data_IF_118753056519
#
_entry.id   IF_118753056519
#
_cell.length_a   1.000
_cell.length_b   1.000
_cell.length_c   1.000
_cell.angle_alpha   90.00
_cell.angle_beta   90.00
_cell.angle_gamma   90.00
#
_symmetry.space_group_name_H-M   'P 1'
#
loop_
_entity.id
_entity.type
_entity.pdbx_description
1 polymer ?
#
# COMPACT_ATOMS: atom_id res chain seq x y z
N UNK A 1 -65.35 -47.79 10.04
CA UNK A 1 -63.69 -47.38 10.12
C UNK A 1 -63.74 -45.79 9.98
N UNK A 2 -64.53 -45.11 10.47
CA UNK A 2 -62.90 -44.62 11.63
C UNK A 2 -61.52 -44.74 10.51
N UNK A 3 -60.82 -43.25 10.30
CA UNK A 3 -59.42 -42.62 11.00
C UNK A 3 -60.06 -41.18 10.47
N UNK A 4 -60.35 -39.91 11.19
CA UNK A 4 -59.53 -38.87 10.67
C UNK A 4 -58.45 -38.35 11.28
N UNK A 5 -57.33 -37.92 10.83
CA UNK A 5 -56.02 -37.77 11.00
C UNK A 5 -55.70 -35.96 10.63
N UNK A 6 -55.83 -35.57 11.61
CA UNK A 6 -55.14 -34.09 11.36
C UNK A 6 -53.70 -34.18 11.02
N UNK A 7 -53.60 -33.56 10.05
CA UNK A 7 -51.59 -33.16 9.95
C UNK A 7 -51.93 -31.38 10.08
N UNK A 8 -51.27 -31.47 11.64
CA UNK A 8 -50.95 -29.78 12.30
C UNK A 8 -49.60 -29.49 11.70
N UNK A 9 -49.84 -28.33 10.80
CA UNK A 9 -49.04 -27.64 10.24
C UNK A 9 -48.43 -26.83 11.17
N UNK A 10 -46.80 -27.26 11.43
CA UNK A 10 -45.65 -26.55 12.16
C UNK A 10 -45.29 -25.48 11.75
N UNK A 11 -45.40 -24.22 11.91
CA UNK A 11 -44.54 -23.47 11.30
C UNK A 11 -43.83 -23.26 12.14
N UNK A 12 -42.34 -23.88 12.04
CA UNK A 12 -40.99 -23.39 12.17
C UNK A 12 -40.33 -22.10 11.46
N UNK A 13 -40.92 -21.06 12.80
CA UNK A 13 -40.09 -19.79 12.15
C UNK A 13 -38.55 -20.10 12.41
N UNK A 14 -38.04 -19.78 11.63
CA UNK A 14 -36.33 -19.98 11.29
C UNK A 14 -36.14 -17.89 11.91
N UNK A 15 -35.67 -17.98 12.79
CA UNK A 15 -35.21 -16.82 13.58
C UNK A 15 -33.60 -16.81 13.23
N UNK A 16 -33.67 -16.29 11.73
CA UNK A 16 -32.25 -16.01 11.25
C UNK A 16 -31.77 -14.91 12.35
N UNK A 17 -30.84 -14.80 12.85
CA UNK A 17 -29.73 -13.78 13.67
C UNK A 17 -30.38 -12.50 12.82
N UNK A 18 -31.06 -11.83 13.12
CA UNK A 18 -30.58 -10.39 12.24
C UNK A 18 -29.51 -9.83 12.90
N UNK A 19 -28.30 -9.95 12.67
CA UNK A 19 -26.84 -8.53 12.81
C UNK A 19 -27.75 -7.49 12.81
N UNK A 20 -27.49 -6.82 13.98
CA UNK A 20 -28.11 -5.63 13.72
C UNK A 20 -26.90 -4.72 12.93
N UNK A 21 -27.00 -4.66 11.99
CA UNK A 21 -26.62 -3.06 11.42
C UNK A 21 -26.33 -2.10 12.25
N UNK A 22 -26.00 -1.67 13.19
CA UNK A 22 -25.97 0.03 13.56
C UNK A 22 -25.48 0.61 12.39
N UNK A 23 -26.84 1.39 11.91
CA UNK A 23 -26.31 2.21 10.82
C UNK A 23 -25.72 3.89 11.24
N UNK A 24 -24.61 3.93 10.56
CA UNK A 24 -24.09 4.56 10.78
C UNK A 24 -24.18 6.18 11.04
N UNK A 25 -23.90 6.59 12.16
CA UNK A 25 -25.01 8.76 11.52
C UNK A 25 -24.07 9.08 10.86
N UNK A 26 -24.67 9.85 9.68
CA UNK A 26 -24.35 10.65 8.81
C UNK A 26 -23.54 11.70 10.01
N UNK A 27 -22.65 12.33 9.01
CA UNK A 27 -21.41 13.28 9.63
C UNK A 27 -21.89 14.37 9.44
N UNK A 28 -22.10 15.82 10.26
CA UNK A 28 -22.48 16.53 9.77
C UNK A 28 -21.47 17.59 8.98
N UNK A 29 -21.90 18.85 8.21
CA UNK A 29 -20.63 19.44 7.79
C UNK A 29 -19.82 20.31 8.87
N UNK A 30 -20.30 20.41 9.85
CA UNK A 30 -19.67 20.73 11.40
C UNK A 30 -18.33 20.08 11.40
N UNK A 31 -18.85 18.85 11.93
CA UNK A 31 -18.03 17.83 12.31
C UNK A 31 -16.77 17.61 11.21
N UNK A 32 -17.36 17.26 10.11
CA UNK A 32 -16.27 16.97 8.82
C UNK A 32 -15.08 18.34 9.21
N UNK A 33 -15.88 19.48 8.98
CA UNK A 33 -14.65 20.81 9.12
C UNK A 33 -13.87 20.37 10.19
N UNK A 34 -14.31 20.12 11.62
CA UNK A 34 -13.57 20.07 12.92
C UNK A 34 -12.42 18.75 12.40
N UNK A 35 -12.99 17.98 11.83
CA UNK A 35 -11.82 16.63 11.81
C UNK A 35 -11.04 16.85 10.99
N UNK A 36 -11.66 17.92 9.88
CA UNK A 36 -10.14 18.47 8.55
C UNK A 36 -9.53 19.65 9.13
N UNK A 37 -9.93 20.34 10.05
CA UNK A 37 -8.73 21.12 10.81
C UNK A 37 -8.05 20.40 11.88
N UNK A 38 -8.34 19.77 12.00
CA UNK A 38 -7.56 18.38 13.03
C UNK A 38 -6.74 17.76 11.94
N UNK A 39 -6.99 17.27 11.01
CA UNK A 39 -6.34 16.23 10.35
C UNK A 39 -4.63 17.78 9.57
N UNK A 40 -5.52 18.56 9.53
CA UNK A 40 -4.19 19.94 9.12
C UNK A 40 -2.93 19.98 10.37
N UNK A 41 -3.93 20.36 11.08
CA UNK A 41 -2.88 20.84 12.48
C UNK A 41 -1.82 19.44 12.60
N UNK A 42 -2.68 18.02 12.95
CA UNK A 42 -1.44 17.13 12.91
C UNK A 42 -0.65 16.75 11.86
N UNK A 43 -0.78 17.38 10.60
CA UNK A 43 0.40 17.03 9.51
C UNK A 43 0.96 18.10 9.73
N UNK A 44 0.83 19.81 10.05
CA UNK A 44 1.57 21.07 10.29
C UNK A 44 2.22 20.15 11.23
N UNK A 45 2.10 19.83 12.50
CA UNK A 45 2.75 19.46 13.60
C UNK A 45 4.26 18.57 13.21
N UNK A 46 4.00 17.43 12.25
CA UNK A 46 4.92 16.59 11.98
C UNK A 46 5.53 17.08 10.71
N UNK A 47 5.06 17.86 10.20
CA UNK A 47 6.10 18.61 8.73
C UNK A 47 6.95 19.46 9.09
N UNK A 48 6.66 20.71 9.81
CA UNK A 48 7.01 21.55 10.91
C UNK A 48 8.27 20.77 11.40
N UNK A 49 7.87 19.85 12.62
CA UNK A 49 9.04 19.28 13.26
C UNK A 49 10.07 18.80 12.87
N UNK A 50 10.06 17.81 11.16
CA UNK A 50 10.61 17.50 10.22
C UNK A 50 11.55 18.19 9.77
N UNK A 51 10.96 19.27 9.39
CA UNK A 51 11.69 20.53 8.71
C UNK A 51 12.87 21.68 9.57
N UNK A 52 12.13 21.24 10.91
CA UNK A 52 12.90 21.80 11.56
C UNK A 52 14.25 20.69 12.90
N UNK A 53 13.54 19.72 12.58
CA UNK A 53 14.75 18.79 13.17
C UNK A 53 15.65 17.52 12.68
N UNK A 54 15.00 17.08 11.61
CA UNK A 54 15.60 16.19 10.82
C UNK A 54 15.74 16.73 9.30
N UNK A 55 15.35 17.76 8.67
CA UNK A 55 15.76 18.24 7.08
C UNK A 55 17.19 18.72 7.11
N UNK A 56 18.11 17.79 6.00
CA UNK A 56 17.50 17.05 5.22
C UNK A 56 17.54 15.69 4.80
N UNK A 57 17.93 15.12 6.45
CA UNK A 57 17.94 13.56 6.09
C UNK A 57 15.96 13.16 5.68
N UNK A 58 16.18 11.89 5.38
CA UNK A 58 15.04 10.89 5.06
C UNK A 58 13.96 10.91 5.85
N UNK A 59 14.04 10.90 7.25
CA UNK A 59 12.82 10.57 7.84
C UNK A 59 13.23 11.48 9.67
N UNK A 60 12.81 12.13 10.35
CA UNK A 60 12.51 12.86 11.49
C UNK A 60 12.63 11.02 12.69
N UNK A 61 13.06 11.29 13.72
CA UNK A 61 12.76 10.30 14.77
C UNK A 61 12.27 11.33 16.01
N UNK A 62 11.49 11.15 16.25
CA UNK A 62 10.48 12.35 16.91
C UNK A 62 10.87 12.58 18.37
N UNK A 63 11.10 11.36 18.77
CA UNK A 63 11.31 11.30 20.34
C UNK A 63 13.14 11.56 20.45
N UNK A 64 13.46 11.57 19.52
CA UNK A 64 14.96 12.13 20.14
C UNK A 64 15.36 13.30 19.26
N UNK A 65 14.28 14.15 18.70
CA UNK A 65 14.32 15.05 17.48
C UNK A 65 15.54 15.36 16.99
N UNK A 66 15.70 14.40 16.44
CA UNK A 66 16.90 14.33 15.06
C UNK A 66 16.44 13.14 13.89
N UNK A 67 17.55 13.72 12.81
CA UNK A 67 17.01 13.07 11.48
C UNK A 67 17.66 11.50 11.46
N UNK A 68 17.22 10.74 10.18
CA UNK A 68 18.55 9.69 9.99
C UNK A 68 18.02 9.46 8.51
N UNK A 69 18.60 8.66 7.89
CA UNK A 69 18.71 8.55 6.17
C UNK A 69 18.89 6.73 6.57
N UNK A 70 17.59 6.77 5.78
CA UNK A 70 16.57 5.21 5.97
C UNK A 70 16.72 4.93 4.54
N UNK A 71 17.14 5.58 3.36
CA UNK A 71 16.43 5.08 1.86
C UNK A 71 17.33 4.87 1.10
N UNK A 72 18.29 6.06 1.23
CA UNK A 72 19.62 7.16 0.16
C UNK A 72 19.89 8.60 0.77
N UNK A 73 19.06 9.20 1.43
CA UNK A 73 19.35 10.61 2.00
C UNK A 73 18.65 11.82 0.70
N UNK A 74 17.63 11.35 0.52
CA UNK A 74 16.95 12.08 -0.55
C UNK A 74 15.76 12.99 0.09
N UNK A 75 15.97 13.17 1.07
CA UNK A 75 15.14 13.91 1.80
C UNK A 75 13.94 13.58 2.10
N UNK A 76 13.46 11.82 2.04
CA UNK A 76 12.27 11.06 1.61
C UNK A 76 10.93 11.96 2.13
N UNK A 77 10.81 12.20 3.54
CA UNK A 77 9.29 12.95 3.79
C UNK A 77 9.57 14.16 3.32
N UNK A 78 10.22 15.12 2.54
CA UNK A 78 10.02 15.97 1.89
C UNK A 78 9.24 15.68 0.82
N UNK A 79 9.60 15.00 -0.07
CA UNK A 79 9.09 13.97 -1.06
C UNK A 79 8.10 13.19 -1.19
N UNK A 80 7.54 12.37 -0.31
CA UNK A 80 6.44 11.84 0.19
C UNK A 80 5.10 12.99 0.62
N UNK A 81 5.65 14.31 1.21
CA UNK A 81 4.63 15.21 1.65
C UNK A 81 3.87 16.73 0.65
N UNK A 82 4.47 16.44 -0.85
CA UNK A 82 4.28 17.09 -2.27
C UNK A 82 2.86 17.23 -2.48
N UNK A 83 2.82 16.01 -2.82
CA UNK A 83 0.97 15.71 -3.21
C UNK A 83 0.20 16.04 -2.55
N UNK A 84 0.32 15.54 -0.78
CA UNK A 84 -0.27 15.71 0.58
C UNK A 84 -0.68 17.51 0.89
N UNK A 85 0.59 18.14 0.84
CA UNK A 85 0.21 19.59 0.75
C UNK A 85 -0.42 19.89 -0.10
N UNK A 86 -0.51 19.60 -1.35
CA UNK A 86 -1.71 20.23 -2.18
C UNK A 86 -3.06 19.81 -1.77
N UNK A 87 -3.04 18.46 -1.49
CA UNK A 87 -4.53 17.95 -0.99
C UNK A 87 -5.05 19.05 -0.15
N UNK A 88 -4.03 19.34 1.31
CA UNK A 88 -4.82 20.22 1.91
C UNK A 88 -4.68 21.71 1.43
N UNK A 89 -4.25 22.16 0.43
CA UNK A 89 -4.22 23.59 -0.16
C UNK A 89 -3.16 24.16 0.36
N UNK A 90 -2.18 23.78 0.57
CA UNK A 90 -1.03 24.31 0.76
C UNK A 90 -0.07 24.71 -0.57
N UNK A 91 -0.28 25.31 -1.60
CA UNK A 91 0.40 25.42 -2.92
C UNK A 91 1.71 26.55 -3.00
N UNK A 92 1.53 27.08 -1.79
CA UNK A 92 3.00 28.28 -2.04
C UNK A 92 3.95 27.16 -1.43
N UNK A 93 3.68 26.21 -0.17
CA UNK A 93 4.08 25.16 0.07
C UNK A 93 5.08 23.95 -0.67
N UNK A 94 3.94 23.80 -1.38
CA UNK A 94 4.28 22.45 -2.42
C UNK A 94 5.26 23.42 -3.41
N UNK A 95 4.56 24.57 -4.21
CA UNK A 95 5.77 24.92 -4.90
C UNK A 95 7.44 25.59 -4.05
N UNK A 96 7.32 26.09 -3.42
CA UNK A 96 8.67 25.70 -2.92
C UNK A 96 9.34 24.41 -2.38
N UNK A 97 9.21 23.56 -1.90
CA UNK A 97 9.69 22.13 -1.71
C UNK A 97 10.03 21.41 -3.17
N UNK A 98 8.98 21.66 -4.51
CA UNK A 98 9.37 21.10 -5.67
C UNK A 98 10.53 22.27 -6.26
N UNK A 99 10.43 23.15 -5.94
CA UNK A 99 11.98 24.12 -6.08
C UNK A 99 13.11 23.43 -5.53
N UNK A 100 13.26 23.83 -4.21
CA UNK A 100 13.97 23.44 -3.36
C UNK A 100 14.69 22.06 -4.12
N UNK A 101 13.79 20.75 -4.39
CA UNK A 101 14.29 19.27 -4.37
C UNK A 101 14.88 19.54 -6.07
N UNK A 102 14.64 20.07 -6.66
CA UNK A 102 15.34 20.47 -8.08
C UNK A 102 16.75 21.00 -7.44
N UNK A 103 16.80 22.05 -6.90
CA UNK A 103 18.33 22.41 -6.81
C UNK A 103 19.30 21.45 -5.58
N UNK A 104 18.64 20.40 -4.85
CA UNK A 104 19.36 19.74 -4.26
C UNK A 104 19.24 18.42 -4.05
N UNK A 105 18.37 17.77 -4.80
CA UNK A 105 18.60 16.08 -5.46
C UNK A 105 19.19 15.64 -6.24
N UNK A 106 20.37 14.78 -6.11
CA UNK A 106 21.29 14.25 -6.72
C UNK A 106 21.45 12.78 -6.63
N UNK A 107 21.30 12.18 -7.22
CA UNK A 107 20.63 10.93 -7.29
C UNK A 107 22.30 9.81 -7.94
N UNK A 108 23.67 10.40 -8.74
CA UNK A 108 24.47 10.55 -8.81
C UNK A 108 25.44 10.22 -7.06
N UNK A 109 24.76 9.45 -6.34
CA UNK A 109 25.55 9.16 -5.45
C UNK A 109 26.32 7.63 -5.03
N UNK A 110 27.47 7.95 -3.91
CA UNK A 110 28.11 6.16 -3.96
C UNK A 110 26.99 5.90 -2.60
N UNK A 111 25.97 5.50 -2.62
CA UNK A 111 25.11 4.75 -1.79
C UNK A 111 24.12 4.03 -2.13
N UNK A 112 23.44 2.65 -1.29
CA UNK A 112 23.14 1.65 -1.28
C UNK A 112 21.37 2.23 -1.29
N UNK A 113 20.65 2.12 -2.01
CA UNK A 113 19.42 1.80 -1.80
C UNK A 113 18.34 1.02 -2.04
N UNK A 114 17.63 0.88 -1.20
CA UNK A 114 16.21 -0.33 -1.42
C UNK A 114 15.26 0.15 -2.95
N UNK A 115 15.95 -0.98 -3.82
CA UNK A 115 15.00 -0.56 -5.16
C UNK A 115 13.48 -0.93 -5.38
N UNK A 116 12.89 -1.01 -4.38
CA UNK A 116 11.38 -1.54 -4.02
C UNK A 116 10.83 0.26 -3.22
N UNK A 117 11.86 0.58 -2.26
CA UNK A 117 11.06 1.70 -1.54
C UNK A 117 11.49 3.20 -2.59
N UNK A 118 12.63 3.29 -2.85
CA UNK A 118 12.99 4.16 -3.88
C UNK A 118 12.14 4.47 -4.93
N UNK A 119 11.80 3.23 -5.71
CA UNK A 119 10.33 3.01 -6.35
C UNK A 119 9.14 3.36 -6.13
N UNK A 120 8.27 3.14 -4.91
CA UNK A 120 7.39 3.68 -4.82
C UNK A 120 7.03 5.27 -4.13
N UNK A 121 7.79 5.40 -3.27
CA UNK A 121 8.50 7.11 -2.62
C UNK A 121 8.85 7.76 -3.70
N UNK A 122 10.14 7.83 -4.10
CA UNK A 122 11.22 9.01 -4.64
C UNK A 122 10.81 8.85 -5.79
N UNK A 123 10.48 7.83 -6.98
CA UNK A 123 9.88 7.86 -8.30
C UNK A 123 8.45 8.56 -8.07
N UNK A 124 7.61 7.66 -7.42
CA UNK A 124 5.80 7.61 -6.77
C UNK A 124 5.75 9.04 -7.03
N UNK A 125 6.79 9.82 -5.80
CA UNK A 125 6.39 10.97 -5.24
C UNK A 125 6.50 11.76 -6.57
N UNK A 126 7.93 11.86 -6.90
CA UNK A 126 8.35 13.00 -8.11
C UNK A 126 7.16 12.93 -9.11
N UNK A 127 6.81 11.75 -9.54
CA UNK A 127 5.50 11.91 -10.71
C UNK A 127 4.40 12.19 -10.23
N UNK A 128 4.21 11.95 -8.98
CA UNK A 128 2.44 12.82 -8.56
C UNK A 128 2.43 14.07 -8.69
N UNK A 129 3.80 14.55 -7.96
CA UNK A 129 4.21 15.94 -8.10
C UNK A 129 4.11 16.95 -9.24
N UNK A 130 4.54 15.58 -10.48
CA UNK A 130 5.12 16.26 -11.51
C UNK A 130 3.74 17.00 -12.33
N UNK A 131 3.01 15.55 -12.28
CA UNK A 131 1.22 15.97 -12.92
C UNK A 131 0.76 16.87 -11.93
N UNK A 132 0.93 17.24 -10.87
CA UNK A 132 -0.05 18.10 -10.12
C UNK A 132 0.40 19.26 -10.35
N UNK A 133 1.60 19.51 -10.78
CA UNK A 133 2.42 21.08 -10.76
C UNK A 133 1.25 22.06 -10.86
N UNK A 134 0.97 21.69 -12.14
CA UNK A 134 0.12 22.89 -12.81
C UNK A 134 -1.38 23.12 -11.82
N UNK A 135 -1.91 21.91 -11.27
CA UNK A 135 -2.84 21.96 -10.19
C UNK A 135 -2.15 23.02 -8.83
N UNK A 136 -1.01 22.87 -8.45
CA UNK A 136 -0.32 23.66 -7.70
C UNK A 136 -0.21 25.03 -7.76
N UNK A 137 -0.40 25.66 -8.92
CA UNK A 137 -0.01 26.92 -9.78
C UNK A 137 1.38 27.04 -9.84
N UNK A 138 2.17 26.01 -10.04
CA UNK A 138 3.63 25.94 -10.28
C UNK A 138 3.69 26.52 -12.20
N UNK A 139 4.69 27.19 -12.43
CA UNK A 139 4.75 27.36 -14.01
C UNK A 139 5.22 26.66 -14.24
N UNK A 140 5.23 25.87 -15.59
CA UNK A 140 5.44 24.29 -15.99
C UNK A 140 6.03 24.29 -17.35
N UNK A 141 7.00 23.80 -18.06
CA UNK A 141 7.95 23.60 -18.97
C UNK A 141 7.13 23.62 -20.08
N UNK A 142 7.76 24.17 -21.64
CA UNK A 142 6.54 23.85 -23.14
C UNK A 142 6.64 22.58 -23.46
N UNK A 143 5.81 22.06 -23.40
CA UNK A 143 5.55 19.97 -23.41
C UNK A 143 5.02 19.30 -22.31
N UNK A 144 4.86 20.21 -21.12
CA UNK A 144 4.10 19.15 -19.60
C UNK A 144 2.76 18.52 -20.29
N UNK A 145 2.27 17.67 -20.01
CA UNK A 145 3.26 16.64 -19.01
C UNK A 145 4.32 15.70 -19.55
N UNK A 146 4.88 15.71 -20.93
CA UNK A 146 5.64 15.01 -21.35
C UNK A 146 7.49 15.83 -21.18
N UNK A 147 7.21 16.89 -20.71
CA UNK A 147 8.56 17.70 -20.22
C UNK A 147 8.38 18.15 -18.77
N UNK A 148 9.27 18.50 -17.84
CA UNK A 148 9.71 19.58 -16.76
C UNK A 148 10.29 18.72 -15.78
N UNK A 149 10.87 19.32 -15.03
CA UNK A 149 12.10 19.30 -13.85
C UNK A 149 12.07 18.30 -13.17
N UNK A 150 10.76 17.80 -12.75
CA UNK A 150 10.16 17.13 -11.21
C UNK A 150 10.07 15.64 -12.28
N UNK A 151 9.87 15.59 -13.70
CA UNK A 151 9.93 14.18 -14.77
C UNK A 151 11.09 13.66 -14.75
N UNK A 152 12.11 14.92 -14.91
CA UNK A 152 13.57 14.40 -15.45
C UNK A 152 14.43 14.03 -14.08
N UNK A 153 14.12 14.46 -12.55
CA UNK A 153 14.15 13.94 -11.22
C UNK A 153 13.73 12.20 -11.17
N UNK A 154 12.43 12.34 -11.60
CA UNK A 154 11.79 10.85 -11.73
C UNK A 154 12.21 9.47 -12.36
N UNK A 155 12.83 10.35 -13.89
CA UNK A 155 13.37 9.65 -14.28
C UNK A 155 15.11 8.85 -14.28
N UNK A 156 15.73 9.75 -13.98
CA UNK A 156 17.11 9.86 -13.39
C UNK A 156 16.94 9.14 -12.40
N UNK A 157 16.04 8.90 -11.25
CA UNK A 157 16.22 7.75 -10.21
C UNK A 157 15.60 6.13 -10.58
N UNK A 158 14.45 6.52 -11.43
CA UNK A 158 14.11 5.04 -11.78
C UNK A 158 15.37 4.78 -12.93
N UNK A 159 16.09 5.40 -13.78
CA UNK A 159 17.57 4.71 -14.32
C UNK A 159 18.70 4.07 -13.41
N UNK A 160 18.76 4.93 -12.23
CA UNK A 160 19.29 4.40 -11.14
C UNK A 160 18.91 2.78 -10.78
N UNK A 161 17.83 2.05 -10.73
CA UNK A 161 17.09 1.66 -10.20
C UNK A 161 17.23 0.41 -11.41
N UNK A 162 17.81 0.46 -13.09
CA UNK A 162 17.72 -0.26 -14.04
C UNK A 162 18.57 -1.87 -13.74
N UNK A 163 19.27 -1.23 -13.28
CA UNK A 163 20.39 -2.30 -13.28
C UNK A 163 20.21 -3.55 -12.40
N UNK A 164 19.29 -3.60 -11.11
CA UNK A 164 18.50 -4.31 -10.44
C UNK A 164 18.12 -5.10 -11.15
N UNK A 165 17.41 -5.14 -12.15
CA UNK A 165 16.58 -5.89 -13.37
C UNK A 165 17.25 -6.81 -14.71
N UNK A 166 18.62 -6.58 -14.12
CA UNK A 166 19.25 -7.25 -15.08
C UNK A 166 20.10 -8.64 -14.58
N UNK A 167 18.69 -9.52 -14.30
CA UNK A 167 19.12 -11.09 -13.86
C UNK A 167 18.60 -11.92 -14.69
N UNK A 168 18.88 -12.72 -15.07
CA UNK A 168 18.07 -13.85 -15.90
C UNK A 168 16.84 -14.00 -16.00
N UNK A 169 16.06 -13.84 -14.79
CA UNK A 169 14.56 -13.94 -14.91
C UNK A 169 14.27 -12.41 -15.17
N UNK A 170 14.78 -11.29 -14.84
CA UNK A 170 14.41 -9.79 -15.52
C UNK A 170 13.71 -9.57 -14.12
N UNK A 171 13.38 -10.07 -12.61
CA UNK A 171 12.77 -10.02 -11.54
C UNK A 171 13.81 -9.25 -10.93
N UNK A 172 13.83 -7.92 -10.38
CA UNK A 172 14.82 -7.15 -9.61
C UNK A 172 15.40 -7.43 -8.35
N UNK A 173 17.05 -7.72 -7.91
CA UNK A 173 17.19 -7.34 -7.03
C UNK A 173 16.38 -6.37 -6.00
N UNK A 174 16.60 -7.07 -4.46
CA UNK A 174 16.03 -6.05 -3.55
C UNK A 174 16.82 -4.86 -3.31
N UNK A 175 18.41 -4.35 -3.61
CA UNK A 175 19.23 -3.48 -3.29
C UNK A 175 20.07 -3.14 -4.95
N UNK A 176 20.49 -1.45 -4.50
CA UNK A 176 21.27 -1.04 -5.96
C UNK A 176 21.91 -0.32 -5.38
N UNK A 177 23.09 0.04 -6.21
CA UNK A 177 24.25 1.35 -5.47
C UNK A 177 24.19 2.46 -6.53
N UNK A 178 23.14 3.33 -6.51
CA UNK A 178 23.08 4.51 -7.50
C UNK A 178 23.87 4.88 -8.23
N UNK A 179 25.36 4.84 -8.12
CA UNK A 179 26.50 5.19 -8.80
C UNK A 179 27.09 3.98 -9.18
N UNK A 180 27.00 2.43 -8.81
CA UNK A 180 28.16 1.37 -9.01
C UNK A 180 27.21 0.56 -9.37
N UNK A 181 25.90 0.25 -9.27
CA UNK A 181 24.61 -0.56 -9.57
C UNK A 181 24.66 -1.58 -8.79
N UNK A 182 24.20 -3.19 -9.19
CA UNK A 182 24.03 -3.95 -7.94
C UNK A 182 25.66 -3.79 -7.24
N UNK A 183 25.88 -4.57 -6.24
CA UNK A 183 26.82 -5.20 -5.83
C UNK A 183 27.16 -6.01 -6.05
N UNK A 184 28.48 -7.30 -6.69
CA UNK A 184 28.45 -8.58 -7.06
C UNK A 184 27.98 -9.39 -5.56
N UNK A 185 28.18 -9.04 -4.12
CA UNK A 185 27.45 -9.78 -3.45
C UNK A 185 26.50 -9.60 -2.81
N UNK A 186 25.59 -8.87 -4.03
CA UNK A 186 24.11 -8.73 -3.44
C UNK A 186 23.29 -10.13 -3.11
N UNK A 187 22.51 -10.19 -2.20
CA UNK A 187 21.58 -11.12 -1.70
C UNK A 187 20.38 -11.59 -3.00
N UNK A 188 20.40 -12.48 -3.92
CA UNK A 188 19.52 -12.64 -4.93
C UNK A 188 18.52 -13.08 -4.76
N UNK A 189 17.62 -12.49 -2.97
CA UNK A 189 16.84 -12.97 -2.45
C UNK A 189 15.76 -11.95 -2.43
N UNK A 190 14.71 -12.26 -2.90
CA UNK A 190 13.96 -11.04 -2.53
C UNK A 190 12.35 -10.85 -2.25
N UNK A 191 11.19 -10.03 -1.89
CA UNK A 191 10.23 -10.56 -1.45
C UNK A 191 8.96 -10.61 -3.06
N UNK A 192 8.21 -10.91 -2.97
CA UNK A 192 7.14 -10.65 -3.63
C UNK A 192 6.81 -9.36 -4.26
N UNK A 193 6.51 -8.71 -3.46
CA UNK A 193 6.28 -6.95 -3.25
C UNK A 193 7.56 -6.54 -4.30
N UNK A 194 8.57 -6.93 -3.54
CA UNK A 194 9.82 -6.05 -4.00
C UNK A 194 10.04 -7.02 -5.80
N UNK A 195 9.18 -7.58 -6.20
CA UNK A 195 9.62 -7.97 -7.13
C UNK A 195 8.34 -7.04 -8.54
N UNK A 196 6.65 -7.20 -8.02
CA UNK A 196 5.59 -7.20 -8.31
C UNK A 196 5.71 -5.61 -8.66
N UNK A 197 6.02 -4.88 -7.87
CA UNK A 197 5.74 -2.87 -7.22
C UNK A 197 6.33 -2.23 -8.20
N UNK A 198 6.35 -2.01 -9.46
CA UNK A 198 6.69 -1.14 -10.33
C UNK A 198 5.92 -0.57 -11.20
N UNK A 199 4.68 -1.47 -11.84
CA UNK A 199 4.18 -1.41 -13.20
C UNK A 199 3.80 0.10 -13.51
N UNK A 200 3.17 0.98 -11.76
CA UNK A 200 2.30 1.97 -11.97
C UNK A 200 3.67 3.03 -12.71
N UNK A 201 5.01 3.00 -11.45
CA UNK A 201 5.69 4.47 -12.18
C UNK A 201 6.26 4.01 -13.32
N UNK A 202 6.42 2.71 -13.47
CA UNK A 202 7.76 2.65 -14.54
C UNK A 202 6.67 2.77 -16.03
N UNK A 203 5.33 2.33 -15.82
CA UNK A 203 4.49 2.62 -17.36
C UNK A 203 4.34 4.03 -17.32
N UNK A 204 4.03 5.08 -16.36
CA UNK A 204 3.68 6.33 -16.07
C UNK A 204 5.10 7.07 -17.26
N UNK A 205 5.99 6.47 -16.71
CA UNK A 205 7.58 6.92 -16.90
C UNK A 205 7.76 6.84 -18.42
N UNK A 206 7.53 5.49 -18.78
CA UNK A 206 7.32 5.09 -20.07
C UNK A 206 6.43 6.22 -21.03
N UNK A 207 5.20 6.36 -20.84
CA UNK A 207 4.29 6.87 -20.82
C UNK A 207 4.93 8.92 -21.28
N UNK A 208 5.26 9.33 -20.56
CA UNK A 208 5.72 10.48 -20.23
C UNK A 208 7.13 11.10 -20.79
N UNK A 209 8.10 9.82 -21.07
CA UNK A 209 9.13 10.14 -21.41
C UNK A 209 9.03 9.66 -23.28
N UNK A 210 8.47 8.43 -23.13
CA UNK A 210 8.85 8.09 -24.35
C UNK A 210 9.18 6.37 -24.57
N UNK A 211 10.64 6.84 -23.34
CA UNK A 211 11.45 5.41 -23.41
C UNK A 211 10.41 4.23 -22.70
N UNK A 212 10.77 3.11 -23.57
CA UNK A 212 9.62 2.10 -22.80
C UNK A 212 10.76 1.20 -22.33
N UNK A 213 11.94 1.43 -22.19
CA UNK A 213 12.66 0.29 -21.20
C UNK A 213 12.14 0.19 -19.47
N UNK A 214 11.22 1.55 -18.85
CA UNK A 214 10.69 1.21 -17.35
C UNK A 214 9.90 0.39 -17.75
N UNK A 215 8.27 0.32 -18.42
CA UNK A 215 7.19 -0.60 -18.65
C UNK A 215 8.15 -1.86 -19.04
N UNK A 216 8.91 -2.02 -20.18
CA UNK A 216 9.56 -3.42 -20.32
C UNK A 216 10.03 -4.38 -19.18
N UNK A 217 10.78 -4.10 -18.59
CA UNK A 217 11.49 -4.55 -17.39
C UNK A 217 10.44 -5.01 -16.00
N UNK A 218 9.45 -3.68 -15.82
CA UNK A 218 8.85 -3.59 -15.16
C UNK A 218 7.31 -5.22 -15.20
N UNK A 219 7.40 -5.48 -16.51
CA UNK A 219 6.31 -6.28 -17.11
C UNK A 219 7.05 -7.47 -17.05
N UNK A 220 8.57 -7.73 -17.81
CA UNK A 220 9.03 -8.82 -17.81
C UNK A 220 9.25 -9.69 -16.18
N UNK A 221 9.03 -8.72 -15.24
CA UNK A 221 9.48 -8.92 -13.57
C UNK A 221 8.06 -9.81 -13.35
N UNK A 222 6.88 -9.10 -13.29
CA UNK A 222 5.38 -9.52 -13.23
C UNK A 222 5.29 -10.73 -13.63
N UNK A 223 5.48 -11.08 -15.17
CA UNK A 223 5.70 -12.12 -16.20
C UNK A 223 6.69 -13.23 -15.61
N UNK A 224 7.41 -12.92 -15.25
CA UNK A 224 8.49 -13.62 -14.54
C UNK A 224 7.89 -14.68 -13.05
N UNK A 225 7.62 -13.86 -12.28
CA UNK A 225 6.80 -14.04 -11.33
C UNK A 225 5.66 -15.12 -10.91
N UNK A 226 4.81 -14.59 -11.94
CA UNK A 226 3.63 -14.82 -12.54
C UNK A 226 3.61 -16.85 -12.87
N UNK A 227 5.10 -16.90 -13.47
CA UNK A 227 5.45 -18.37 -13.92
C UNK A 227 6.01 -19.08 -13.11
N UNK A 228 5.69 -18.74 -11.21
CA UNK A 228 6.55 -19.20 -10.26
C UNK A 228 5.54 -19.50 -8.99
N UNK A 229 3.77 -19.37 -9.65
CA UNK A 229 3.14 -19.63 -9.18
C UNK A 229 2.86 -21.64 -8.49
N UNK A 230 2.46 -21.90 -7.28
CA UNK A 230 2.21 -23.44 -7.14
C UNK A 230 1.50 -24.26 -7.97
N UNK A 231 1.00 -24.97 -8.26
CA UNK A 231 0.15 -25.77 -8.76
C UNK A 231 -0.99 -25.52 -7.72
N UNK A 232 -1.46 -24.74 -6.68
CA UNK A 232 -2.54 -24.28 -5.68
C UNK A 232 -3.31 -23.01 -6.27
N UNK A 233 -1.47 -22.01 -7.06
CA UNK A 233 -1.70 -20.60 -7.59
C UNK A 233 -1.33 -19.78 -6.89
N UNK A 234 -0.65 -20.42 -5.65
CA UNK A 234 -0.36 -19.33 -4.73
C UNK A 234 1.41 -19.00 -5.10
N UNK A 235 1.77 -17.88 -4.22
CA UNK A 235 3.23 -17.60 -4.56
C UNK A 235 3.66 -17.11 -2.98
N UNK A 236 5.22 -17.62 -2.82
CA UNK A 236 5.67 -17.18 -1.71
C UNK A 236 6.09 -16.23 -0.88
N UNK A 237 6.29 -15.72 0.21
CA UNK A 237 7.00 -14.59 0.34
C UNK A 237 8.08 -14.13 -0.23
N UNK A 238 9.06 -14.73 -0.26
CA UNK A 238 10.58 -14.57 -0.41
C UNK A 238 11.22 -15.48 -2.15
N UNK A 239 11.87 -15.32 -2.63
CA UNK A 239 12.43 -15.49 -3.53
C UNK A 239 13.47 -15.49 -4.37
N UNK A 240 14.31 -16.25 -4.81
CA UNK A 240 15.68 -16.07 -5.35
C UNK A 240 15.68 -15.52 -6.94
N UNK A 241 15.72 -14.25 -7.11
CA UNK A 241 15.52 -14.00 -8.58
C UNK A 241 16.32 -14.46 -9.52
N UNK A 242 17.47 -15.35 -9.27
CA UNK A 242 18.67 -16.07 -10.21
C UNK A 242 18.12 -17.42 -10.78
N UNK A 243 17.28 -17.89 -9.73
CA UNK A 243 16.92 -19.70 -9.89
C UNK A 243 15.87 -19.43 -10.25
N UNK A 244 14.69 -18.37 -9.75
CA UNK A 244 13.32 -18.70 -9.36
C UNK A 244 12.81 -19.93 -8.56
N UNK A 245 13.29 -19.67 -7.24
CA UNK A 245 12.85 -20.57 -5.94
C UNK A 245 13.19 -20.04 -4.92
N UNK A 246 11.59 -20.70 -4.93
CA UNK A 246 11.13 -19.33 -3.16
C UNK A 246 11.67 -20.51 -2.21
N UNK A 247 11.99 -19.12 -1.39
CA UNK A 247 13.19 -19.39 0.04
C UNK A 247 11.99 -19.13 0.69
N UNK A 248 10.98 -18.49 1.15
CA UNK A 248 10.03 -18.68 2.24
C UNK A 248 8.50 -18.26 1.20
N UNK A 249 7.89 -19.98 1.76
CA UNK A 249 7.31 -20.46 1.15
C UNK A 249 5.57 -20.43 1.82
N UNK A 250 5.39 -19.22 2.93
CA UNK A 250 4.47 -18.82 3.41
C UNK A 250 3.44 -18.25 2.58
N UNK A 251 2.43 -18.47 2.17
CA UNK A 251 1.67 -17.37 1.23
C UNK A 251 0.58 -16.87 1.87
N UNK A 252 0.09 -15.50 1.74
CA UNK A 252 -0.97 -14.65 2.18
C UNK A 252 -0.94 -13.22 1.13
N UNK A 253 -1.92 -12.53 2.13
CA UNK A 253 -1.93 -10.97 1.16
C UNK A 253 -0.88 -9.68 2.38
N UNK A 254 -0.37 -10.56 3.04
CA UNK A 254 0.58 -9.14 3.89
C UNK A 254 1.57 -9.16 3.79
N UNK A 255 2.44 -8.62 4.86
CA UNK A 255 3.92 -7.83 4.03
C UNK A 255 4.73 -9.15 3.46
N UNK A 256 5.23 -8.20 2.54
CA UNK A 256 6.18 -8.59 1.27
C UNK A 256 5.70 -9.33 0.61
N UNK A 257 4.08 -9.49 -0.06
CA UNK A 257 3.23 -10.41 -1.03
C UNK A 257 2.54 -9.00 -1.20
N UNK A 258 1.62 -8.52 -0.50
CA UNK A 258 0.64 -7.18 -0.53
C UNK A 258 0.33 -6.77 -1.86
N UNK A 259 1.48 -5.43 -1.85
CA UNK A 259 1.36 -4.62 -3.30
C UNK A 259 1.35 -5.38 -4.83
N UNK A 260 1.97 -6.70 -4.87
CA UNK A 260 1.55 -7.08 -5.77
C UNK A 260 0.64 -7.50 -6.76
N UNK A 261 -0.11 -7.52 -5.84
CA UNK A 261 -1.73 -7.84 -6.38
C UNK A 261 -2.12 -6.37 -6.11
N UNK A 262 -2.35 -5.49 -5.37
CA UNK A 262 -2.67 -4.19 -5.39
C UNK A 262 -2.41 -3.62 -7.08
N UNK A 263 -0.94 -3.79 -7.61
CA UNK A 263 -0.58 -3.59 -8.60
C UNK A 263 -0.88 -4.43 -9.77
N UNK A 264 -1.46 -5.19 -9.77
CA UNK A 264 -1.97 -6.11 -11.02
C UNK A 264 -3.38 -5.85 -11.17
N UNK A 265 -4.08 -5.11 -9.82
CA UNK A 265 -5.74 -4.31 -10.01
C UNK A 265 -5.30 -2.80 -10.63
N UNK A 266 -4.58 -2.24 -10.02
CA UNK A 266 -3.97 -0.60 -10.33
C UNK A 266 -3.42 -0.72 -11.38
N UNK A 267 -2.81 -1.64 -11.53
CA UNK A 267 -2.04 -1.55 -13.23
C UNK A 267 -3.23 -1.28 -14.39
N UNK A 268 -3.71 -2.49 -14.11
CA UNK A 268 -4.87 -3.47 -15.20
C UNK A 268 -5.93 -1.75 -15.37
N UNK A 269 -6.19 -1.44 -14.28
CA UNK A 269 -7.53 0.11 -14.07
C UNK A 269 -6.46 1.29 -15.43
N UNK A 270 -5.07 1.48 -14.98
CA UNK A 270 -4.93 2.60 -15.14
C UNK A 270 -4.01 2.35 -16.67
N UNK A 271 -3.40 1.47 -17.39
CA UNK A 271 -3.25 0.76 -18.62
C UNK A 271 -3.95 0.34 -19.22
N UNK A 272 -5.66 0.02 -18.93
CA UNK A 272 -6.47 -1.10 -19.26
C UNK A 272 -5.71 -2.17 -19.80
N UNK A 273 -5.45 -3.16 -18.95
CA UNK A 273 -4.49 -4.27 -19.08
C UNK A 273 -5.35 -5.28 -18.74
N UNK A 274 -5.83 -5.89 -19.60
CA UNK A 274 -6.59 -7.39 -19.78
C UNK A 274 -5.28 -8.34 -19.12
N UNK A 275 -4.39 -8.63 -19.40
CA UNK A 275 -3.27 -9.39 -19.11
C UNK A 275 -3.26 -9.29 -17.08
N UNK A 276 -3.27 -8.24 -16.82
CA UNK A 276 -3.04 -7.43 -15.48
C UNK A 276 -4.41 -8.35 -14.61
N UNK A 277 -5.16 -7.59 -15.08
CA UNK A 277 -6.32 -8.24 -14.67
C UNK A 277 -6.57 -9.65 -14.56
N UNK A 278 -6.68 -10.14 -15.56
CA UNK A 278 -6.84 -11.73 -16.02
C UNK A 278 -5.54 -12.65 -14.35
N UNK A 279 -4.57 -12.38 -14.31
CA UNK A 279 -4.10 -12.44 -13.55
C UNK A 279 -4.08 -12.59 -12.15
N UNK A 280 -4.74 -11.05 -11.21
CA UNK A 280 -5.04 -10.82 -10.35
C UNK A 280 -6.80 -11.86 -10.43
N UNK A 281 -7.33 -11.95 -11.27
CA UNK A 281 -8.71 -12.81 -10.79
C UNK A 281 -8.24 -14.42 -10.73
N UNK A 282 -7.23 -15.05 -11.21
CA UNK A 282 -6.24 -16.26 -10.60
C UNK A 282 -6.43 -16.35 -9.46
N UNK A 283 -5.21 -15.53 -9.40
CA UNK A 283 -4.65 -15.56 -7.58
C UNK A 283 -6.15 -15.05 -6.06
N UNK A 284 -7.05 -14.19 -6.81
CA UNK A 284 -8.21 -13.75 -5.98
C UNK A 284 -9.41 -15.20 -6.01
N UNK A 285 -8.56 -15.76 -6.89
CA UNK A 285 -9.79 -17.45 -6.57
C UNK A 285 -8.66 -18.38 -5.47
N UNK A 286 -7.69 -18.32 -5.78
CA UNK A 286 -6.56 -18.88 -4.63
C UNK A 286 -6.55 -18.50 -3.73
N UNK A 287 -6.50 -16.92 -3.33
CA UNK A 287 -6.80 -16.53 -2.13
C UNK A 287 -7.75 -16.80 -1.18
N UNK A 288 -8.95 -16.80 -2.03
CA UNK A 288 -10.60 -16.85 -1.61
C UNK A 288 -10.76 -18.49 -1.00
N UNK A 289 -9.90 -19.43 -1.68
CA UNK A 289 -10.17 -20.99 -1.54
C UNK A 289 -9.25 -21.57 -0.41
N UNK A 290 -7.85 -21.27 -0.29
CA UNK A 290 -6.85 -21.30 0.32
C UNK A 290 -6.71 -20.52 1.81
N UNK A 291 -6.95 -19.30 1.91
CA UNK A 291 -6.08 -17.94 2.72
C UNK A 291 -7.81 -17.60 3.44
N UNK A 292 -8.87 -17.57 2.85
CA UNK A 292 -9.92 -17.16 3.21
C UNK A 292 -10.62 -17.73 4.73
N UNK A 293 -11.22 -17.41 5.63
CA UNK A 293 -11.22 -18.05 6.67
C UNK A 293 -12.43 -16.99 7.70
N UNK A 294 -13.78 -17.33 7.49
CA UNK A 294 -14.68 -16.66 8.19
C UNK A 294 -13.71 -14.91 8.34
N UNK A 295 -13.89 -14.41 6.46
CA UNK A 295 -13.84 -13.15 6.59
C UNK A 295 -12.15 -12.65 6.47
N UNK A 296 -11.77 -13.08 7.38
CA UNK A 296 -9.85 -13.72 7.98
C UNK A 296 -9.24 -13.60 6.40
N UNK A 297 -7.49 -13.53 6.13
CA UNK A 297 -6.87 -14.05 5.47
C UNK A 297 -5.87 -14.51 6.09
N UNK A 298 -5.31 -15.58 6.22
CA UNK A 298 -4.55 -16.27 7.03
C UNK A 298 -3.36 -16.69 6.12
N UNK A 299 -2.28 -16.71 6.73
CA UNK A 299 -1.06 -17.13 6.20
C UNK A 299 -1.02 -18.66 5.59
N UNK A 300 -0.90 -19.36 4.66
CA UNK A 300 -0.47 -20.57 4.61
C UNK A 300 0.44 -21.15 3.65
N UNK A 301 0.75 -22.28 4.03
CA UNK A 301 2.32 -22.87 3.00
C UNK A 301 1.73 -22.76 1.28
N UNK A 302 2.20 -22.54 0.32
CA UNK A 302 1.79 -22.47 -1.12
C UNK A 302 1.89 -23.46 -2.15
N UNK A 303 1.85 -24.59 -1.40
CA UNK A 303 1.50 -25.98 -2.16
C UNK A 303 0.71 -26.43 -1.60
N UNK A 304 0.67 -26.58 -0.25
CA UNK A 304 -0.49 -27.67 0.33
C UNK A 304 -1.96 -26.48 0.67
N UNK A 305 -2.03 -25.37 0.76
CA UNK A 305 -2.83 -24.67 1.39
C UNK A 305 -3.09 -24.67 3.17
N UNK A 306 -2.02 -24.92 3.64
CA UNK A 306 -2.33 -25.48 5.35
C UNK A 306 -2.00 -24.13 5.73
N UNK A 307 -2.78 -23.73 7.30
CA UNK A 307 -2.20 -22.73 7.96
C UNK A 307 -1.31 -23.07 8.51
N UNK A 308 -0.14 -21.54 8.26
CA UNK A 308 0.88 -21.82 8.88
C UNK A 308 0.89 -20.59 9.60
N UNK A 309 0.12 -19.50 9.61
CA UNK A 309 0.12 -18.61 10.73
C UNK A 309 -1.02 -18.47 10.80
N UNK A 310 -2.33 -18.27 11.97
CA UNK A 310 -3.24 -17.88 11.97
C UNK A 310 -3.35 -16.56 12.50
N UNK A 311 -2.05 -15.43 12.10
CA UNK A 311 -2.30 -14.05 12.24
C UNK A 311 -3.30 -13.40 11.12
N UNK A 312 -3.60 -12.05 11.89
CA UNK A 312 -3.68 -10.97 10.81
C UNK A 312 -2.74 -9.89 11.02
N UNK A 313 -1.94 -9.49 9.99
CA UNK A 313 -1.20 -8.52 9.98
C UNK A 313 -1.54 -7.22 9.90
N UNK A 314 -1.34 -5.97 10.05
CA UNK A 314 -1.88 -4.61 9.96
C UNK A 314 -1.45 -4.39 8.43
N UNK A 315 -0.65 -4.84 7.85
CA UNK A 315 -0.81 -4.03 6.27
C UNK A 315 -1.45 -5.06 5.64
N UNK A 316 -1.98 -5.97 6.11
CA UNK A 316 -3.32 -6.28 5.34
C UNK A 316 -5.04 -5.87 4.60
N UNK A 317 -4.69 -4.55 5.96
CA UNK A 317 -5.99 -3.76 6.24
C UNK A 317 -6.04 -3.16 4.62
N UNK A 318 -4.89 -3.25 4.00
CA UNK A 318 -5.61 -2.48 2.27
C UNK A 318 -6.14 -3.39 1.34
N UNK A 319 -6.82 -4.88 1.71
CA UNK A 319 -7.39 -5.43 1.14
C UNK A 319 -8.58 -5.42 0.62
N UNK A 320 -9.01 -4.73 1.55
CA UNK A 320 -10.87 -4.22 1.57
C UNK A 320 -11.19 -3.10 0.10
N UNK A 321 -9.88 -2.66 0.40
CA UNK A 321 -10.07 -1.30 -0.35
C UNK A 321 -9.91 -1.29 -2.07
N UNK A 322 -8.87 -2.39 -1.97
CA UNK A 322 -8.02 -3.32 -3.21
C UNK A 322 -9.59 -4.16 -3.58
N UNK A 323 -10.47 -4.76 -3.06
CA UNK A 323 -11.68 -5.77 -3.15
C UNK A 323 -12.62 -4.44 -3.58
N UNK A 324 -12.75 -3.30 -3.01
CA UNK A 324 -13.91 -2.55 -3.86
C UNK A 324 -13.39 -1.98 -5.12
N UNK A 325 -12.33 -1.60 -5.45
CA UNK A 325 -11.86 -1.50 -7.02
C UNK A 325 -12.25 -2.32 -8.03
N UNK A 326 -12.42 -3.47 -7.06
CA UNK A 326 -12.79 -4.41 -8.54
C UNK A 326 -14.39 -4.90 -7.81
N UNK A 327 -15.50 -4.38 -7.51
CA UNK A 327 -16.59 -4.37 -7.28
C UNK A 327 -16.90 -5.04 -6.11
N UNK A 328 -16.24 -5.92 -5.50
CA UNK A 328 -16.75 -7.08 -4.53
C UNK A 328 -16.55 -6.51 -3.05
N UNK A 329 -18.12 -5.71 -3.06
CA UNK A 329 -18.47 -4.83 -1.87
C UNK A 329 -18.62 -5.39 -0.55
N UNK A 330 -19.52 -6.48 -1.27
CA UNK A 330 -19.98 -7.45 -0.11
C UNK A 330 -18.58 -8.07 0.96
N UNK A 331 -17.86 -8.68 0.28
CA UNK A 331 -16.56 -9.75 0.93
C UNK A 331 -15.76 -8.60 1.33
N UNK A 332 -15.61 -6.94 0.57
CA UNK A 332 -14.20 -5.57 0.92
C UNK A 332 -15.23 -5.26 2.40
N UNK A 333 -16.60 -4.83 2.75
CA UNK A 333 -16.84 -4.89 3.72
C UNK A 333 -17.13 -5.68 4.88
N UNK A 334 -17.16 -7.09 4.79
CA UNK A 334 -16.87 -7.82 6.30
C UNK A 334 -15.47 -7.81 6.56
N UNK A 335 -14.57 -8.11 6.09
CA UNK A 335 -13.10 -8.22 6.31
C UNK A 335 -12.77 -6.47 6.88
N UNK A 336 -13.42 -5.58 6.18
CA UNK A 336 -12.88 -4.30 7.00
C UNK A 336 -13.93 -4.11 8.12
N UNK A 337 -14.95 -4.83 8.49
CA UNK A 337 -15.32 -4.84 9.63
C UNK A 337 -14.40 -5.69 10.89
N UNK A 338 -13.90 -6.56 10.22
CA UNK A 338 -13.06 -7.92 11.11
C UNK A 338 -11.65 -6.85 11.71
N UNK A 339 -10.97 -6.04 10.81
CA UNK A 339 -10.15 -5.24 10.62
C UNK A 339 -10.12 -3.86 11.88
N UNK A 340 -11.33 -3.36 11.71
CA UNK A 340 -11.63 -1.81 12.04
C UNK A 340 -12.17 -2.69 13.88
N UNK A 341 -12.95 -3.80 13.87
CA UNK A 341 -12.72 -4.22 15.32
C UNK A 341 -11.40 -4.37 16.24
N UNK A 342 -10.38 -4.86 15.63
CA UNK A 342 -8.92 -4.60 16.04
C UNK A 342 -8.68 -3.29 16.71
N UNK A 343 -8.93 -2.08 15.63
CA UNK A 343 -8.39 -0.56 15.62
C UNK A 343 -9.49 -0.38 17.00
N UNK A 344 -10.50 -0.66 17.13
CA UNK A 344 -11.95 -0.22 18.59
C UNK A 344 -10.91 -0.74 19.28
N UNK A 345 -10.36 -1.69 19.73
CA UNK A 345 -9.97 -2.74 20.58
C UNK A 345 -8.55 -1.99 21.29
N UNK A 346 -8.15 -1.35 20.18
CA UNK A 346 -6.49 -1.06 20.76
C UNK A 346 -5.86 0.59 20.22
N UNK A 347 -6.84 1.11 19.63
CA UNK A 347 -6.49 2.56 19.51
C UNK A 347 -6.03 2.30 17.83
N UNK A 348 -5.21 1.19 17.40
CA UNK A 348 -4.89 0.83 16.38
C UNK A 348 -4.46 -0.10 15.64
N UNK A 349 -3.42 -1.04 15.05
CA UNK A 349 -3.81 -1.77 13.97
C UNK A 349 -2.32 -2.28 14.70
N UNK A 350 -2.21 -3.37 15.61
CA UNK A 350 -1.05 -4.17 16.00
C UNK A 350 -0.55 -4.53 14.69
N UNK A 351 0.83 -4.15 14.53
CA UNK A 351 1.62 -5.25 13.59
C UNK A 351 0.80 -6.53 13.33
N UNK A 352 0.98 -7.71 14.33
CA UNK A 352 0.27 -8.67 14.44
C UNK A 352 -0.72 -8.90 15.31
N UNK A 353 -1.89 -9.19 15.00
CA UNK A 353 -2.77 -9.91 15.57
C UNK A 353 -3.16 -11.19 15.41
N UNK A 354 -3.66 -11.62 16.63
CA UNK A 354 -3.92 -13.11 16.89
C UNK A 354 -5.00 -13.69 17.38
N UNK A 355 -5.27 -14.31 15.56
CA UNK A 355 -6.79 -14.73 15.49
C UNK A 355 -7.63 -15.44 16.44
N UNK A 356 -6.65 -16.75 16.76
CA UNK A 356 -7.51 -17.76 18.05
C UNK A 356 -7.76 -17.42 19.06
N UNK A 357 -6.79 -16.25 19.36
CA UNK A 357 -6.29 -15.51 20.72
C UNK A 357 -7.57 -14.67 21.09
N UNK A 358 -8.02 -13.93 19.75
CA UNK A 358 -8.30 -12.38 19.95
C UNK A 358 -7.01 -10.87 20.74
N UNK A 359 -5.95 -11.28 20.32
CA UNK A 359 -4.81 -10.44 21.17
C UNK A 359 -3.60 -10.25 20.24
N UNK A 360 -3.28 -9.22 20.98
CA UNK A 360 -1.71 -9.13 19.81
C UNK A 360 -0.56 -10.22 20.13
N UNK A 361 0.22 -10.24 19.47
CA UNK A 361 1.61 -11.40 19.23
C UNK A 361 2.61 -10.68 19.95
N UNK A 362 3.28 -11.37 21.13
CA UNK A 362 4.63 -10.61 21.75
C UNK A 362 5.28 -9.99 20.67
N UNK A 363 6.05 -8.98 20.97
CA UNK A 363 6.91 -8.59 20.31
C UNK A 363 6.24 -7.61 19.08
N UNK A 364 5.42 -7.66 18.49
CA UNK A 364 4.37 -7.63 17.52
C UNK A 364 3.23 -6.36 17.77
N UNK A 365 2.81 -5.77 19.03
CA UNK A 365 1.78 -5.29 19.12
C UNK A 365 1.82 -3.80 18.75
N UNK A 366 2.84 -3.40 18.20
CA UNK A 366 3.89 -1.81 18.37
C UNK A 366 2.77 -1.43 16.68
N UNK A 367 1.80 -0.26 17.09
CA UNK A 367 1.48 0.58 16.09
C UNK A 367 2.17 1.29 15.16
N UNK A 368 3.01 1.30 13.97
CA UNK A 368 4.11 2.23 13.33
C UNK A 368 2.92 3.29 12.37
N UNK A 369 2.29 3.81 12.94
CA UNK A 369 1.20 4.83 11.84
C UNK A 369 1.12 4.09 10.49
N UNK A 370 0.54 2.98 10.66
CA UNK A 370 0.00 2.12 8.97
C UNK A 370 -0.96 2.95 8.38
N UNK A 371 -1.04 3.09 7.30
CA UNK A 371 -2.28 3.68 7.05
C UNK A 371 -3.31 3.01 5.85
N UNK A 372 -2.76 1.44 6.03
CA UNK A 372 -3.45 0.68 4.72
C UNK A 372 -5.34 0.29 5.59
N UNK A 373 -5.68 0.90 6.77
CA UNK A 373 -7.35 0.51 6.95
C UNK A 373 -7.82 1.71 6.68
N UNK A 374 -7.14 2.89 7.06
CA UNK A 374 -7.57 4.01 6.53
C UNK A 374 -8.05 4.12 4.72
N UNK A 375 -6.62 4.18 4.11
CA UNK A 375 -7.39 3.58 2.88
C UNK A 375 -8.37 3.16 2.78
N UNK A 376 -8.54 1.81 3.04
CA UNK A 376 -9.73 0.79 2.63
C UNK A 376 -10.66 1.79 3.19
N UNK A 377 -10.58 1.97 4.17
CA UNK A 377 -12.31 3.23 4.47
C UNK A 377 -12.58 4.48 3.32
N UNK A 378 -11.73 4.65 2.96
CA UNK A 378 -11.57 5.85 1.70
C UNK A 378 -12.34 5.35 0.77
N UNK A 379 -11.53 4.36 -0.17
CA UNK A 379 -11.95 3.31 -1.15
C UNK A 379 -13.40 2.91 -1.03
N UNK A 380 -13.75 2.07 0.60
CA UNK A 380 -15.17 1.84 0.86
C UNK A 380 -16.26 2.91 0.72
N UNK A 381 -15.76 4.03 1.73
CA UNK A 381 -16.47 5.22 1.53
C UNK A 381 -17.26 5.71 0.23
N UNK A 382 -15.99 5.81 -0.78
CA UNK A 382 -16.39 6.29 -2.02
C UNK A 382 -17.31 5.30 -2.95
N UNK A 383 -17.43 4.20 -2.54
CA UNK A 383 -17.98 2.73 -3.49
C UNK A 383 -19.34 3.24 -2.95
N UNK A 384 -19.79 3.53 -1.41
CA UNK A 384 -20.90 3.11 -0.96
C UNK A 384 -21.70 4.15 -0.25
N UNK A 385 -20.29 5.08 -0.19
CA UNK A 385 -21.42 6.38 0.77
C UNK A 385 -21.61 6.49 2.64
N UNK A 386 -21.60 4.58 2.47
CA UNK A 386 -21.78 4.56 4.07
C UNK A 386 -21.17 5.07 5.02
N UNK A 387 -21.77 5.81 6.01
CA UNK A 387 -21.33 7.16 6.50
C UNK A 387 -20.41 5.98 7.49
N UNK A 388 -20.46 4.63 7.80
CA UNK A 388 -19.78 3.51 9.05
C UNK A 388 -17.94 3.70 8.57
N UNK A 389 -18.32 4.27 7.35
CA UNK A 389 -16.61 4.35 6.92
C UNK A 389 -15.94 5.26 7.39
N UNK A 390 -16.40 6.25 7.72
CA UNK A 390 -16.51 7.74 8.32
C UNK A 390 -15.91 7.91 9.41
N UNK A 391 -16.89 7.14 10.36
CA UNK A 391 -16.48 6.87 11.65
C UNK A 391 -14.99 6.39 11.76
N UNK A 392 -14.75 5.25 11.07
CA UNK A 392 -13.19 5.30 11.33
C UNK A 392 -12.14 6.02 11.04
N UNK A 393 -12.61 7.16 9.96
CA UNK A 393 -11.58 8.56 10.10
C UNK A 393 -11.62 8.93 11.03
N UNK A 394 -12.95 9.13 11.76
CA UNK A 394 -12.89 10.16 12.88
C UNK A 394 -11.92 9.19 14.04
N UNK A 395 -12.31 8.13 14.30
CA UNK A 395 -11.66 7.06 15.72
C UNK A 395 -10.04 6.84 15.32
N UNK A 396 -9.76 6.91 14.03
CA UNK A 396 -8.07 7.39 13.82
C UNK A 396 -7.37 8.68 13.87
N UNK A 397 -8.35 9.45 13.42
CA UNK A 397 -7.66 10.84 13.95
C UNK A 397 -7.69 11.04 15.34
N UNK A 398 -8.63 10.66 16.69
CA UNK A 398 -8.42 10.74 17.36
C UNK A 398 -7.59 9.83 18.33
N UNK A 399 -7.22 8.65 17.63
CA UNK A 399 -6.29 7.34 18.35
C UNK A 399 -5.09 7.48 17.76
N UNK A 400 -4.75 8.24 17.03
CA UNK A 400 -3.50 8.53 16.25
C UNK A 400 -2.72 10.02 17.23
N UNK A 401 -3.66 10.92 17.26
CA UNK A 401 -3.30 12.10 17.88
C UNK A 401 -3.06 11.84 19.37
N UNK A 402 -3.71 10.86 20.28
CA UNK A 402 -4.00 10.52 21.32
C UNK A 402 -2.45 9.33 21.73
N UNK A 403 -1.92 8.49 20.55
CA UNK A 403 -1.11 7.29 21.06
C UNK A 403 0.04 7.63 20.46
N UNK A 404 0.23 8.46 19.43
CA UNK A 404 1.41 8.54 19.16
C UNK A 404 2.14 10.28 18.65
N UNK A 405 0.88 11.14 19.25
CA UNK A 405 1.64 12.63 19.16
C UNK A 405 2.83 12.65 20.03
N UNK A 406 4.02 12.90 19.57
CA UNK A 406 4.98 13.93 20.63
C UNK A 406 5.63 15.16 20.64
N UNK A 407 6.25 15.34 21.86
CA UNK A 407 6.34 16.68 21.51
C UNK A 407 6.87 17.24 20.29
#
# INVERSE_FOLDING_TARGET
MLTFLFSAVFCAAYLSPSISHVEGTAFTEQEMSHYRDRIKSMFYHAYNSYLENAYPYDELRPLTCDGQDTWGSFSLTLIDALDTLLILGNHTEFQRVATLLQDTVDFDTDVNASVFETNIRVVGGLLSAHLLSKRAGMEVEEGWPCSGPLLRLAEDAARKLLPAFQTPTGMPYGTVNLLRGVNPSETPVTCTAGVGTFILEFSSLSRLTGDPVFENVARKALRALWRTRSDIGLVGNHIDVITSKWVAQDAGIGAGVDSYFEYLVKGAIMLQDEELLAMFHEFDKSIKNYTKFDDWYLWVQMHKGTVSMPVFQSLEAFWPGLQSLIGDISSATKTFHNYYSVWRQFGGLPEFYSIPQGYTVDKREGYPLRPELIESALYLYKATGDPTFMQLGRDAVESIDKISRVN
#
